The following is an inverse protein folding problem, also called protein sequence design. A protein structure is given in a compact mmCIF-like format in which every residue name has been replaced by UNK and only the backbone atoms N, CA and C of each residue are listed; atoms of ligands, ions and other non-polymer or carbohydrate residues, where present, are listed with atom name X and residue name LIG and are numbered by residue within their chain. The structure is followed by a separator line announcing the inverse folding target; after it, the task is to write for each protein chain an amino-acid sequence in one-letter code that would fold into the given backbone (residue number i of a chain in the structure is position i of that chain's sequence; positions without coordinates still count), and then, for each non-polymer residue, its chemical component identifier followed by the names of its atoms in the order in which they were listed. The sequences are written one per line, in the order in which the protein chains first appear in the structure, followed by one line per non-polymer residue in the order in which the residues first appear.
data_IF_710206192492
#
_entry.id   IF_710206192492
#
_cell.length_a   1.000
_cell.length_b   1.000
_cell.length_c   1.000
_cell.angle_alpha   90.00
_cell.angle_beta   90.00
_cell.angle_gamma   90.00
#
_symmetry.space_group_name_H-M   'P 1'
#
loop_
_entity.id
_entity.type
_entity.pdbx_description
1 polymer ?
#
# COMPACT_ATOMS: atom_id res chain seq x y z
N UNK A 1 18.72 -21.04 23.61
CA UNK A 1 18.39 -21.59 22.57
C UNK A 1 17.84 -19.85 22.09
N UNK A 2 17.96 -19.73 20.77
CA UNK A 2 18.38 -18.08 20.00
C UNK A 2 17.91 -18.42 18.53
N UNK A 3 16.77 -19.34 18.56
CA UNK A 3 15.78 -19.31 17.09
C UNK A 3 15.49 -17.83 17.01
N UNK A 4 15.49 -17.34 15.28
CA UNK A 4 14.43 -15.88 15.07
C UNK A 4 13.06 -16.37 15.06
N UNK A 5 12.27 -15.48 15.37
CA UNK A 5 10.80 -15.72 14.93
C UNK A 5 10.45 -15.85 13.68
N UNK A 6 9.88 -16.65 13.07
CA UNK A 6 9.71 -17.04 12.04
C UNK A 6 8.13 -15.82 11.13
N UNK A 7 8.74 -14.61 11.25
CA UNK A 7 8.06 -13.72 10.38
C UNK A 7 7.81 -13.83 9.21
N UNK A 8 6.46 -13.64 9.27
CA UNK A 8 5.44 -13.96 7.89
C UNK A 8 5.67 -12.04 7.60
N UNK A 9 6.06 -12.09 5.92
CA UNK A 9 5.57 -10.84 5.53
C UNK A 9 4.33 -10.81 4.85
N UNK A 10 3.74 -10.36 5.46
CA UNK A 10 2.36 -9.98 5.20
C UNK A 10 1.60 -8.89 3.79
N UNK A 11 2.52 -7.59 3.87
CA UNK A 11 2.23 -6.59 3.18
C UNK A 11 3.64 -6.84 2.21
N UNK A 12 3.40 -6.58 1.19
CA UNK A 12 4.30 -6.60 0.26
C UNK A 12 3.97 -5.82 -1.11
N UNK A 13 4.82 -4.63 -1.76
CA UNK A 13 4.23 -4.35 -2.68
C UNK A 13 5.25 -5.24 -4.30
N UNK A 14 4.81 -5.15 -5.33
CA UNK A 14 5.43 -5.79 -5.78
C UNK A 14 6.99 -5.20 -6.02
N UNK A 15 7.97 -6.67 -6.67
CA UNK A 15 9.47 -6.41 -6.72
C UNK A 15 9.95 -5.43 -7.15
N UNK A 16 9.57 -5.23 -8.62
CA UNK A 16 9.40 -3.53 -9.42
C UNK A 16 9.17 -2.15 -9.08
N UNK A 17 8.72 -2.15 -7.57
CA UNK A 17 8.20 -0.97 -6.61
C UNK A 17 8.92 -0.57 -6.22
N UNK A 18 9.49 0.35 -5.75
CA UNK A 18 10.21 1.47 -4.56
C UNK A 18 9.47 2.07 -3.87
N UNK A 19 9.18 1.28 -2.33
CA UNK A 19 8.58 1.76 -1.73
C UNK A 19 8.83 2.30 -0.52
N UNK A 20 9.56 3.64 -0.19
CA UNK A 20 10.09 3.95 1.27
C UNK A 20 8.97 4.48 2.07
N UNK A 21 8.87 3.86 3.18
CA UNK A 21 8.08 4.22 4.39
C UNK A 21 8.17 6.11 4.83
N UNK A 22 9.30 6.07 4.88
CA UNK A 22 10.19 7.43 5.32
C UNK A 22 9.40 8.75 4.59
N UNK A 23 9.42 8.45 3.42
CA UNK A 23 9.07 9.51 2.14
C UNK A 23 7.39 10.04 2.62
N UNK A 24 6.47 8.87 3.00
CA UNK A 24 5.19 9.09 3.21
C UNK A 24 5.02 9.35 4.74
N UNK A 25 5.60 8.81 5.59
CA UNK A 25 5.33 9.48 7.30
C UNK A 25 6.03 10.87 7.00
N UNK A 26 7.24 11.18 6.50
CA UNK A 26 7.69 12.66 6.10
C UNK A 26 6.45 13.40 6.18
N UNK A 27 5.55 13.19 5.16
CA UNK A 27 4.45 13.92 4.67
C UNK A 27 3.37 13.89 5.55
N UNK A 28 3.39 13.52 6.67
CA UNK A 28 1.86 13.53 7.48
C UNK A 28 1.13 12.19 7.04
N UNK A 29 1.55 11.19 6.71
CA UNK A 29 0.52 10.35 6.01
C UNK A 29 0.22 9.46 7.09
N UNK A 30 -0.91 9.26 7.66
CA UNK A 30 -1.16 8.49 8.69
C UNK A 30 -1.25 6.68 8.31
N UNK A 31 -0.25 5.76 9.39
CA UNK A 31 -0.19 4.56 9.03
C UNK A 31 -1.22 3.58 8.72
N UNK A 32 -2.90 4.87 9.25
CA UNK A 32 -4.04 4.31 8.99
C UNK A 32 -4.56 3.97 7.67
N UNK A 33 -4.06 4.82 7.12
CA UNK A 33 -4.35 5.28 5.77
C UNK A 33 -4.37 4.23 4.49
N UNK A 34 -2.77 3.15 4.90
CA UNK A 34 -2.64 2.11 4.52
C UNK A 34 -2.86 0.57 4.81
N UNK A 35 -2.60 1.38 6.29
CA UNK A 35 -2.98 -0.35 7.05
C UNK A 35 -4.09 -0.53 8.13
N UNK A 36 -5.02 0.68 7.72
CA UNK A 36 -6.18 0.29 8.81
C UNK A 36 -5.81 0.01 10.33
N UNK A 37 -6.59 0.53 11.04
CA UNK A 37 -6.74 0.74 12.92
C UNK A 37 -5.52 -0.20 13.29
N UNK A 38 -4.31 -0.20 12.30
CA UNK A 38 -3.28 -1.47 12.90
C UNK A 38 -3.11 -1.13 14.61
N UNK A 39 -3.35 -0.35 15.10
CA UNK A 39 -2.70 0.38 16.56
C UNK A 39 -3.91 -0.24 17.30
N UNK A 40 -4.78 -1.40 17.14
CA UNK A 40 -6.12 -2.01 17.54
C UNK A 40 -5.70 -3.83 17.07
N UNK A 41 -5.20 -3.56 15.90
CA UNK A 41 -4.86 -5.05 15.32
C UNK A 41 -3.90 -6.17 16.56
N UNK A 42 -4.44 -6.73 16.91
CA UNK A 42 -3.69 -8.08 17.57
C UNK A 42 -3.17 -8.65 16.58
N UNK A 43 -3.10 -8.96 15.49
CA UNK A 43 -2.70 -9.85 14.85
C UNK A 43 -2.75 -9.12 13.46
N UNK A 44 -2.09 -8.78 12.33
CA UNK A 44 -2.62 -8.27 11.53
C UNK A 44 -2.39 -8.72 10.04
N UNK A 45 -3.47 -8.33 9.69
CA UNK A 45 -4.14 -9.39 8.00
C UNK A 45 -4.16 -8.01 7.30
N UNK A 46 -3.54 -9.04 6.24
CA UNK A 46 -3.57 -7.88 4.60
C UNK A 46 -4.78 -8.16 4.25
N UNK A 47 -5.93 -7.25 4.94
CA UNK A 47 -7.11 -6.73 3.88
C UNK A 47 -6.80 -6.13 2.60
N UNK A 48 -5.55 -5.69 2.51
CA UNK A 48 -4.92 -4.94 1.20
C UNK A 48 -3.82 -5.66 0.45
N UNK A 49 -4.02 -6.00 -0.36
CA UNK A 49 -3.24 -6.86 -1.45
C UNK A 49 -3.42 -7.83 -2.37
N UNK A 50 -2.68 -8.65 -3.37
CA UNK A 50 -2.65 -9.61 -3.76
C UNK A 50 -3.43 -11.20 -2.78
N UNK A 51 -4.57 -11.36 -3.07
CA UNK A 51 -4.87 -12.59 -2.29
C UNK A 51 -5.51 -13.24 -3.60
N UNK A 52 -6.18 -14.42 -3.23
CA UNK A 52 -7.00 -15.34 -4.14
C UNK A 52 -8.80 -14.83 -4.43
N UNK A 53 -8.98 -14.26 -3.52
CA UNK A 53 -10.37 -13.80 -3.97
C UNK A 53 -10.24 -12.54 -4.65
N UNK A 54 -8.92 -11.38 -4.17
CA UNK A 54 -9.05 -10.52 -4.22
C UNK A 54 -8.77 -10.69 -6.07
N UNK A 55 -7.90 -11.42 -6.41
CA UNK A 55 -7.79 -11.89 -8.11
C UNK A 55 -8.91 -12.14 -8.44
N UNK A 56 -9.68 -13.09 -8.15
CA UNK A 56 -10.93 -14.05 -8.51
C UNK A 56 -11.93 -12.67 -8.99
N UNK A 57 -11.75 -11.80 -7.73
CA UNK A 57 -12.63 -10.75 -8.16
C UNK A 57 -12.75 -9.50 -9.38
N UNK A 58 -10.87 -10.02 -9.42
CA UNK A 58 -10.73 -8.90 -10.41
C UNK A 58 -10.94 -9.51 -12.20
N UNK A 59 -10.70 -11.07 -11.84
CA UNK A 59 -10.83 -11.48 -12.42
C UNK A 59 -12.10 -12.05 -13.67
N UNK A 60 -13.17 -11.92 -12.67
CA UNK A 60 -14.90 -11.77 -13.32
C UNK A 60 -15.28 -10.59 -13.49
N UNK A 61 -14.61 -9.76 -13.23
CA UNK A 61 -15.19 -7.99 -13.68
C UNK A 61 -15.81 -7.64 -12.31
N UNK A 62 -15.45 -8.32 -11.13
CA UNK A 62 -16.75 -7.26 -10.14
C UNK A 62 -15.50 -6.86 -9.00
N UNK A 63 -15.00 -6.36 -9.76
CA UNK A 63 -13.67 -5.46 -8.98
C UNK A 63 -14.20 -3.96 -7.89
N UNK A 64 -14.12 -4.50 -6.32
CA UNK A 64 -14.45 -3.52 -5.87
C UNK A 64 -13.40 -1.93 -5.94
N UNK A 65 -14.12 -0.89 -6.32
CA UNK A 65 -13.32 0.60 -6.31
C UNK A 65 -11.98 0.34 -5.40
N UNK A 66 -11.16 1.01 -5.33
CA UNK A 66 -10.17 1.23 -4.32
C UNK A 66 -9.87 0.54 -4.11
N UNK A 67 -8.99 -1.03 -4.50
CA UNK A 67 -8.01 -1.80 -3.26
C UNK A 67 -7.14 -1.06 -3.20
N UNK A 68 -6.53 -0.65 -1.59
CA UNK A 68 -5.70 0.11 -1.16
C UNK A 68 -4.08 -0.90 -1.79
N UNK A 69 -3.09 0.20 -2.16
CA UNK A 69 -1.92 0.02 -2.37
C UNK A 69 -1.70 -0.57 -4.20
N UNK A 70 -2.66 -0.53 -4.69
CA UNK A 70 -2.72 -1.17 -6.22
C UNK A 70 -2.36 0.57 -6.87
N UNK A 71 -1.55 -0.03 -7.78
CA UNK A 71 -1.08 1.71 -8.63
C UNK A 71 -1.88 2.38 -9.01
N UNK A 72 -3.32 2.19 -9.48
CA UNK A 72 -4.36 3.23 -9.12
C UNK A 72 -4.62 3.87 -7.98
N UNK A 73 -4.44 3.22 -6.98
CA UNK A 73 -5.17 3.80 -5.46
C UNK A 73 -3.27 4.87 -5.30
N UNK A 74 -2.47 4.42 -5.79
CA UNK A 74 -0.93 5.57 -5.69
C UNK A 74 -1.22 6.89 -6.08
N UNK A 75 -1.61 6.51 -7.37
CA UNK A 75 -1.14 8.06 -8.02
C UNK A 75 -2.54 8.86 -7.55
N UNK A 76 -3.77 8.08 -7.46
CA UNK A 76 -4.85 9.13 -6.74
C UNK A 76 -4.33 9.33 -5.48
N UNK A 77 -4.30 9.45 -4.78
CA UNK A 77 -3.41 9.14 -3.38
C UNK A 77 -2.40 10.51 -3.70
N UNK A 78 -1.61 10.02 -4.88
CA UNK A 78 -0.15 11.42 -4.78
C UNK A 78 -0.82 12.47 -5.45
N UNK A 79 -1.65 12.38 -6.56
CA UNK A 79 -2.33 13.39 -7.04
C UNK A 79 -3.22 14.16 -6.60
N UNK A 80 -4.46 13.33 -5.21
CA UNK A 80 -5.23 14.53 -4.03
C UNK A 80 -3.90 15.37 -3.62
N UNK A 81 -2.87 14.65 -3.07
CA UNK A 81 -2.56 15.38 -2.04
C UNK A 81 -1.23 16.66 -2.68
N UNK A 82 -1.13 16.30 -3.84
CA UNK A 82 -0.73 17.44 -4.57
C UNK A 82 -1.53 18.51 -4.77
N UNK A 83 -2.47 17.99 -5.48
CA UNK A 83 -3.70 19.32 -5.46
C UNK A 83 -3.95 19.92 -4.47
N UNK A 84 -4.35 18.81 -3.24
CA UNK A 84 -5.35 19.53 -2.15
C UNK A 84 -3.96 20.55 -1.10
N UNK A 85 -2.86 19.54 -1.19
CA UNK A 85 -1.85 19.54 0.24
C UNK A 85 -0.80 20.29 -0.09
N UNK A 86 -0.94 20.87 -1.60
CA UNK A 86 0.35 21.55 -2.38
C UNK A 86 1.44 20.22 -2.02
N UNK A 87 1.53 19.29 -1.99
CA UNK A 87 2.75 18.01 -1.80
C UNK A 87 3.58 18.62 -3.03
N UNK A 88 4.25 17.57 -3.42
CA UNK A 88 5.33 16.91 -4.50
C UNK A 88 5.21 15.55 -4.56
N UNK A 89 4.72 14.51 -4.26
CA UNK A 89 3.89 13.45 -4.30
C UNK A 89 4.81 12.85 -5.36
N UNK A 90 5.72 12.00 -6.26
CA UNK A 90 6.11 11.88 -7.48
C UNK A 90 5.15 10.91 -8.47
N UNK A 91 5.01 11.70 -9.33
CA UNK A 91 3.90 10.46 -10.43
C UNK A 91 4.78 10.31 -11.74
N UNK A 92 5.84 10.36 -11.91
CA UNK A 92 6.98 9.61 -13.00
C UNK A 92 6.59 8.10 -12.92
N UNK A 93 6.47 7.42 -13.67
CA UNK A 93 6.50 5.89 -13.63
C UNK A 93 7.66 5.25 -13.30
N UNK A 94 8.85 5.92 -13.52
CA UNK A 94 10.49 5.32 -13.19
C UNK A 94 10.45 5.83 -12.27
N UNK A 95 9.86 6.72 -10.93
CA UNK A 95 10.33 6.70 -9.47
C UNK A 95 9.90 5.89 -8.95
N UNK A 96 8.76 5.52 -8.88
CA UNK A 96 7.73 3.90 -8.62
C UNK A 96 8.51 2.91 -8.94
N UNK A 97 9.22 2.43 -10.22
CA UNK A 97 9.54 1.38 -10.81
C UNK A 97 10.78 1.35 -11.46
N UNK A 98 11.26 0.54 -11.18
CA UNK A 98 12.77 0.10 -12.10
C UNK A 98 12.72 -1.00 -12.81
#
# INVERSE_FOLDING_TARGET
KNEPIPWVRIFKVPEYVYFPHKAHVRAGVTCQTCHGPIETMAVVEAKTGQTLANDLLNLVGLARTSTPLTMGWCVECHTTMNAKNKTKAPLECAICHH
#
